data_IF_199480472868
#
_entry.id   IF_199480472868
#
_cell.length_a   1.000
_cell.length_b   1.000
_cell.length_c   1.000
_cell.angle_alpha   90.00
_cell.angle_beta   90.00
_cell.angle_gamma   90.00
#
_symmetry.space_group_name_H-M   'P 1'
#
loop_
_entity.id
_entity.type
_entity.pdbx_description
1 polymer ?
#
# COMPACT_ATOMS: atom_id res chain seq x y z
N UNK A 1 -19.16 7.05 4.10
CA UNK A 1 -17.63 6.80 3.43
C UNK A 1 -16.85 5.82 4.01
N UNK A 2 -16.11 5.12 3.65
CA UNK A 2 -15.43 3.83 4.70
C UNK A 2 -14.09 4.37 4.94
N UNK A 3 -13.95 4.19 6.93
CA UNK A 3 -12.92 4.41 7.52
C UNK A 3 -11.51 3.53 7.25
N UNK A 4 -10.97 3.94 6.03
CA UNK A 4 -9.98 2.58 5.97
C UNK A 4 -8.25 3.59 6.36
N UNK A 5 -7.74 2.44 6.91
CA UNK A 5 -6.16 2.45 7.62
C UNK A 5 -5.49 2.33 6.18
N UNK A 6 -4.35 3.31 5.64
CA UNK A 6 -3.31 3.45 4.73
C UNK A 6 -2.07 3.58 5.02
N UNK A 7 -1.41 2.61 4.65
CA UNK A 7 0.10 2.92 5.07
C UNK A 7 0.69 3.68 3.84
N UNK A 8 2.08 4.82 4.08
CA UNK A 8 2.63 5.17 2.79
C UNK A 8 3.75 5.37 3.02
N UNK A 9 4.52 4.79 2.14
CA UNK A 9 5.95 4.46 2.33
C UNK A 9 6.39 5.56 1.34
N UNK A 10 7.51 6.21 1.94
CA UNK A 10 8.23 7.24 1.05
C UNK A 10 10.08 6.81 0.92
N UNK A 11 10.22 7.53 0.03
CA UNK A 11 11.84 6.55 -0.44
C UNK A 11 12.83 8.01 -0.21
N UNK A 12 13.64 8.39 0.99
CA UNK A 12 14.42 8.95 1.61
C UNK A 12 15.55 9.17 0.26
N UNK A 13 15.84 8.58 -0.30
CA UNK A 13 16.95 9.31 -1.69
C UNK A 13 16.19 9.72 -2.41
N UNK A 14 14.93 9.52 -2.78
CA UNK A 14 13.78 10.28 -3.59
C UNK A 14 13.66 11.15 -2.96
N UNK A 15 13.82 12.22 -2.60
CA UNK A 15 12.98 13.52 -1.73
C UNK A 15 12.05 14.00 -2.28
N UNK A 16 12.92 14.99 -3.38
CA UNK A 16 11.92 15.24 -4.27
C UNK A 16 10.56 14.64 -5.10
N UNK A 17 10.78 13.32 -5.21
CA UNK A 17 9.79 12.66 -5.91
C UNK A 17 8.62 12.34 -4.69
N UNK A 18 9.31 12.15 -3.46
CA UNK A 18 8.21 11.96 -2.21
C UNK A 18 7.66 13.55 -2.20
N UNK A 19 8.42 14.48 -2.00
CA UNK A 19 8.26 16.15 -1.48
C UNK A 19 6.49 16.33 -2.65
N UNK A 20 6.76 15.89 -3.64
CA UNK A 20 6.06 16.41 -5.01
C UNK A 20 4.61 15.40 -4.80
N UNK A 21 4.31 14.46 -4.19
CA UNK A 21 3.90 13.30 -4.34
C UNK A 21 2.64 13.36 -2.94
N UNK A 22 3.54 13.27 -1.81
CA UNK A 22 3.02 12.99 -0.42
C UNK A 22 1.80 13.99 -0.37
N UNK A 23 2.01 15.08 -0.19
CA UNK A 23 0.86 15.96 0.18
C UNK A 23 -0.40 15.68 -0.36
N UNK A 24 0.01 15.79 -2.22
CA UNK A 24 -1.21 15.02 -3.07
C UNK A 24 -1.92 13.75 -2.70
N UNK A 25 -1.56 12.75 -2.55
CA UNK A 25 -1.70 11.40 -1.91
C UNK A 25 -2.44 11.56 -0.79
N UNK A 26 -2.02 12.42 0.31
CA UNK A 26 -2.58 12.45 1.42
C UNK A 26 -4.00 13.19 1.20
N UNK A 27 -3.79 14.52 -0.02
CA UNK A 27 -5.09 15.40 0.13
C UNK A 27 -6.11 14.09 -0.77
N UNK A 28 -5.70 13.43 -1.50
CA UNK A 28 -6.80 12.32 -2.32
C UNK A 28 -7.02 11.31 -1.43
N UNK A 29 -6.16 10.58 -0.09
CA UNK A 29 -6.95 9.82 0.82
C UNK A 29 -8.29 10.69 1.11
N UNK A 30 -7.67 11.80 2.04
CA UNK A 30 -8.56 12.32 2.56
C UNK A 30 -10.18 12.79 2.14
N UNK A 31 -9.84 13.38 0.99
CA UNK A 31 -11.17 13.24 -0.44
C UNK A 31 -11.76 12.09 -0.24
N UNK A 32 -11.50 10.78 -0.39
CA UNK A 32 -11.98 9.54 -0.30
C UNK A 32 -12.59 8.99 1.25
N UNK A 33 -12.60 9.79 2.45
CA UNK A 33 -12.97 9.83 3.24
C UNK A 33 -11.78 9.26 4.47
N UNK A 34 -10.41 8.70 4.05
CA UNK A 34 -9.29 8.64 5.04
C UNK A 34 -9.46 10.00 6.25
N UNK A 35 -9.26 9.92 7.11
CA UNK A 35 -9.02 10.42 8.53
C UNK A 35 -7.32 10.40 8.77
N UNK A 36 -7.12 11.78 9.42
CA UNK A 36 -5.41 11.82 9.46
C UNK A 36 -4.94 11.08 10.14
N UNK A 37 -5.50 10.58 11.34
CA UNK A 37 -4.89 9.81 12.33
C UNK A 37 -4.97 8.08 11.28
N UNK A 38 -5.38 7.97 10.51
CA UNK A 38 -5.59 6.69 9.79
C UNK A 38 -4.90 6.67 8.34
N UNK A 39 -3.89 7.51 8.41
CA UNK A 39 -2.81 7.46 7.28
C UNK A 39 -1.76 7.89 8.03
N UNK A 40 -1.04 6.41 7.89
CA UNK A 40 0.35 5.79 9.07
C UNK A 40 1.82 6.38 7.46
N UNK A 41 2.40 7.41 8.11
CA UNK A 41 3.55 7.44 7.05
C UNK A 41 4.87 6.88 7.68
N UNK A 42 5.63 6.32 6.58
CA UNK A 42 7.04 5.64 7.31
C UNK A 42 8.36 5.70 5.86
N UNK A 43 9.40 6.16 6.57
CA UNK A 43 10.23 6.03 5.06
C UNK A 43 11.09 5.13 5.31
N UNK A 44 11.32 4.67 4.48
CA UNK A 44 12.33 3.82 3.68
C UNK A 44 13.94 4.59 3.22
N UNK A 45 14.96 4.41 4.29
CA UNK A 45 16.08 5.13 4.14
C UNK A 45 16.82 4.89 1.65
N UNK A 46 16.31 4.09 1.62
CA UNK A 46 16.77 3.55 0.68
C UNK A 46 15.70 2.28 -0.65
N UNK A 47 15.24 2.67 -1.89
CA UNK A 47 14.30 1.51 -2.64
C UNK A 47 14.53 -0.02 -2.11
N UNK A 48 16.41 -0.25 -1.94
CA UNK A 48 16.17 -1.32 -1.56
C UNK A 48 15.31 -2.04 0.19
N UNK A 49 15.33 -1.05 0.58
CA UNK A 49 14.31 -0.86 1.72
C UNK A 49 12.90 -0.97 2.11
N UNK A 50 12.48 -0.66 0.77
CA UNK A 50 10.97 -0.35 0.31
C UNK A 50 10.57 -1.75 1.27
N UNK A 51 10.42 -2.68 0.22
CA UNK A 51 9.60 -4.24 0.82
C UNK A 51 9.85 -4.36 2.36
N UNK A 52 11.29 -3.96 3.20
CA UNK A 52 10.54 -4.58 4.63
C UNK A 52 9.90 -4.02 5.14
N UNK A 53 10.16 -2.24 4.42
CA UNK A 53 9.58 -1.51 5.43
C UNK A 53 7.73 -1.37 5.09
N UNK A 54 7.30 -2.02 4.01
CA UNK A 54 5.99 -2.51 3.68
C UNK A 54 5.55 -4.07 4.69
N UNK A 55 6.12 -4.71 5.07
CA UNK A 55 5.96 -5.83 5.56
C UNK A 55 6.23 -5.60 7.07
N UNK A 56 6.75 -4.50 8.11
CA UNK A 56 6.36 -4.01 9.14
C UNK A 56 4.90 -3.09 9.24
N UNK A 57 4.43 -2.86 8.17
CA UNK A 57 3.39 -2.18 8.53
C UNK A 57 2.28 -3.48 8.32
N UNK A 58 2.45 -4.80 7.38
CA UNK A 58 1.64 -5.48 7.10
C UNK A 58 1.94 -6.17 8.85
N UNK A 59 2.69 -6.45 9.20
CA UNK A 59 3.25 -7.28 10.26
C UNK A 59 2.72 -7.02 11.81
N UNK A 60 3.30 -5.38 11.99
CA UNK A 60 2.90 -4.23 13.09
C UNK A 60 1.89 -3.29 13.07
N UNK A 61 0.72 -3.58 11.80
CA UNK A 61 -0.06 -2.41 11.86
C UNK A 61 -1.49 -3.44 11.35
N UNK A 62 -2.65 -2.21 11.29
CA UNK A 62 -3.94 -3.35 10.71
C UNK A 62 -4.37 -2.15 9.53
N UNK A 63 -3.20 -1.68 8.58
CA UNK A 63 -3.79 -1.32 7.60
C UNK A 63 -4.35 -2.08 6.48
N UNK A 64 -5.22 -1.01 5.60
CA UNK A 64 -5.87 -2.08 4.91
C UNK A 64 -5.05 -2.13 3.37
N UNK A 65 -4.00 -1.37 3.30
CA UNK A 65 -3.29 -0.87 2.31
C UNK A 65 -2.68 -0.11 2.43
N UNK A 66 -1.06 -0.38 1.31
CA UNK A 66 -0.01 0.53 1.39
C UNK A 66 0.21 1.07 0.45
N UNK A 67 0.45 1.98 0.51
CA UNK A 67 0.73 2.89 -1.06
C UNK A 67 2.59 3.43 -0.88
N UNK A 68 2.90 3.03 -1.84
CA UNK A 68 4.73 3.41 -2.63
C UNK A 68 4.69 4.41 -3.03
N UNK A 69 5.19 5.25 -2.36
CA UNK A 69 5.54 6.19 -3.33
C UNK A 69 7.01 6.51 -4.03
N UNK A 70 7.52 5.70 -4.80
CA UNK A 70 8.72 5.42 -5.69
C UNK A 70 8.66 5.71 -7.24
N UNK A 71 9.79 6.38 -7.45
CA UNK A 71 10.02 6.85 -8.78
C UNK A 71 9.79 5.91 -9.33
N UNK A 72 9.80 4.94 -10.75
CA UNK A 72 10.39 3.47 -11.24
C UNK A 72 11.30 3.95 -12.37
N UNK A 73 11.82 3.42 -11.79
CA UNK A 73 13.36 3.27 -13.17
C UNK A 73 13.91 2.11 -13.51
N UNK A 74 14.81 2.15 -14.25
CA UNK A 74 15.29 0.18 -15.44
C UNK A 74 16.37 -0.53 -14.30
N UNK A 75 16.74 0.04 -12.90
CA UNK A 75 17.97 -0.58 -12.21
C UNK A 75 17.50 -1.99 -11.91
N UNK A 76 18.18 -2.85 -11.43
CA UNK A 76 18.14 -4.44 -10.81
C UNK A 76 17.36 -4.18 -9.78
N UNK A 77 18.04 -3.42 -8.84
CA UNK A 77 17.16 -3.09 -7.45
C UNK A 77 15.53 -2.91 -6.98
N UNK A 78 15.31 -2.11 -8.56
CA UNK A 78 14.14 -1.30 -8.50
C UNK A 78 13.49 -2.93 -8.97
N UNK A 79 13.48 -3.51 -9.57
CA UNK A 79 12.81 -4.83 -10.00
C UNK A 79 12.72 -6.35 -9.16
N UNK A 80 13.86 -6.29 -8.55
CA UNK A 80 13.99 -7.27 -7.52
C UNK A 80 12.68 -6.56 -6.24
N UNK A 81 13.04 -5.21 -5.78
CA UNK A 81 11.98 -4.68 -5.39
C UNK A 81 10.54 -5.04 -5.72
N UNK A 82 10.24 -4.70 -6.74
CA UNK A 82 8.51 -4.59 -7.20
C UNK A 82 8.33 -6.66 -7.13
N UNK A 83 9.70 -7.42 -7.37
CA UNK A 83 9.02 -8.88 -7.25
C UNK A 83 8.80 -9.23 -5.89
N UNK A 84 9.56 -8.42 -4.81
CA UNK A 84 9.06 -8.58 -3.57
C UNK A 84 7.52 -8.26 -3.03
N UNK A 85 7.31 -7.14 -3.44
CA UNK A 85 6.20 -6.29 -2.86
C UNK A 85 4.92 -7.44 -3.55
N UNK A 86 5.22 -7.83 -4.87
CA UNK A 86 4.06 -8.59 -5.55
C UNK A 86 4.02 -9.95 -4.63
N UNK A 87 5.00 -10.03 -3.88
CA UNK A 87 4.77 -11.96 -2.76
C UNK A 87 3.89 -11.27 -1.57
N UNK A 88 4.53 -9.70 -1.40
CA UNK A 88 4.47 -9.85 -0.21
C UNK A 88 2.59 -9.20 -0.42
N UNK A 89 2.53 -8.68 -1.46
CA UNK A 89 0.26 -8.64 -1.48
C UNK A 89 -0.14 -9.73 -1.40
N UNK A 90 0.39 -11.05 -2.30
CA UNK A 90 -0.35 -11.68 -2.31
C UNK A 90 -0.30 -12.42 -1.03
N UNK A 91 0.88 -12.53 -0.44
CA UNK A 91 1.23 -13.29 0.80
C UNK A 91 0.10 -13.01 1.62
N UNK A 92 -0.21 -11.60 2.30
CA UNK A 92 -1.07 -10.90 3.23
C UNK A 92 -2.18 -10.66 2.91
N UNK A 93 -2.13 -10.75 1.58
CA UNK A 93 -3.98 -10.56 0.78
C UNK A 93 -4.24 -8.69 1.28
N UNK A 94 -2.59 -8.18 0.59
CA UNK A 94 -3.28 -6.34 1.27
C UNK A 94 -2.42 -5.99 -0.32
N UNK A 95 -3.71 -4.98 -0.28
CA UNK A 95 -3.57 -4.32 -1.79
C UNK A 95 -1.91 -3.25 -1.52
N UNK A 96 -1.22 -3.01 -2.32
CA UNK A 96 -0.09 -2.28 -2.22
C UNK A 96 0.06 -1.48 -3.80
N UNK A 97 0.14 -0.25 -3.73
CA UNK A 97 0.19 0.31 -5.40
C UNK A 97 0.86 1.07 -5.01
N UNK A 98 1.82 1.22 -6.22
CA UNK A 98 3.02 1.86 -6.16
C UNK A 98 3.23 2.84 -7.75
N UNK A 99 3.67 3.99 -7.33
CA UNK A 99 3.90 5.08 -8.49
C UNK A 99 4.08 6.61 -7.77
N UNK A 100 3.10 7.56 -8.34
CA UNK A 100 3.11 8.98 -8.02
C UNK A 100 1.75 8.87 -6.84
N UNK A 101 1.61 9.96 -7.03
CA UNK A 101 0.47 10.19 -6.02
C UNK A 101 -1.11 9.81 -6.52
N UNK A 102 -1.62 9.14 -7.78
CA UNK A 102 -2.05 8.65 -8.23
C UNK A 102 -2.29 7.45 -7.70
N UNK A 103 -1.48 6.90 -6.58
CA UNK A 103 -1.51 5.52 -6.17
C UNK A 103 -2.06 5.49 -5.48
N UNK A 104 -2.87 6.27 -4.53
CA UNK A 104 -3.82 6.44 -3.20
C UNK A 104 -4.92 6.56 -3.76
N UNK A 105 -5.66 6.39 -4.78
CA UNK A 105 -7.09 5.73 -5.42
C UNK A 105 -6.89 4.92 -5.73
N UNK A 106 -5.77 4.04 -6.41
CA UNK A 106 -5.80 3.19 -6.77
C UNK A 106 -6.01 2.07 -5.53
N UNK A 107 -5.02 1.99 -4.46
CA UNK A 107 -5.27 2.03 -2.99
C UNK A 107 -6.78 1.68 -2.58
N UNK A 108 -7.51 3.01 -2.49
CA UNK A 108 -8.91 2.91 -1.72
C UNK A 108 -9.98 2.01 -2.83
N UNK A 109 -9.44 2.00 -4.43
CA UNK A 109 -10.16 1.32 -5.01
C UNK A 109 -10.24 -0.29 -5.00
N UNK A 110 -8.83 -0.76 -4.82
CA UNK A 110 -8.46 -2.27 -4.52
C UNK A 110 -9.28 -2.76 -3.28
N UNK A 111 -9.00 -1.60 -1.92
CA UNK A 111 -9.51 -2.19 -0.64
C UNK A 111 -11.21 -2.43 -0.68
N UNK A 112 -11.94 -1.55 -1.19
CA UNK A 112 -12.90 -1.43 -1.74
C UNK A 112 -13.73 -2.71 -2.74
N UNK A 113 -12.80 -2.86 -3.58
CA UNK A 113 -12.61 -4.24 -4.40
C UNK A 113 -12.57 -5.46 -3.34
N UNK A 114 -11.59 -5.26 -2.53
CA UNK A 114 -11.46 -6.64 -1.44
C UNK A 114 -12.55 -6.96 -1.02
N UNK A 115 -13.14 -5.74 0.22
CA UNK A 115 -14.08 -6.26 0.87
C UNK A 115 -15.54 -6.21 -0.38
N UNK A 116 -15.40 -5.92 -1.12
CA UNK A 116 -16.95 -6.08 -1.96
C UNK A 116 -16.84 -7.47 -1.97
N UNK A 117 -15.82 -8.33 -2.82
CA UNK A 117 -15.24 -9.64 -2.96
C UNK A 117 -15.92 -10.34 -1.98
N UNK A 118 -14.69 -10.22 -0.76
CA UNK A 118 -15.37 -10.72 0.38
C UNK A 118 -16.61 -10.70 1.10
N UNK A 119 -17.65 -10.00 0.64
CA UNK A 119 -18.52 -9.86 1.43
C UNK A 119 -19.75 -10.76 0.47
N UNK A 120 -19.04 -10.88 -0.66
CA UNK A 120 -20.30 -11.83 -1.75
C UNK A 120 -20.04 -13.28 -1.99
N UNK A 121 -18.50 -13.23 -1.18
CA UNK A 121 -17.65 -14.81 -1.01
C UNK A 121 -18.99 -15.62 -0.43
N UNK A 122 -19.16 -17.05 -0.43
CA UNK A 122 -19.86 -17.96 0.29
C UNK A 122 -18.78 -17.80 1.47
N UNK A 123 -19.63 -17.83 2.52
CA UNK A 123 -19.21 -18.28 3.96
C UNK A 123 -17.97 -18.87 4.23
N UNK A 124 -18.15 -20.60 3.82
CA UNK A 124 -17.19 -21.48 4.13
C UNK A 124 -15.71 -21.20 3.39
N UNK A 125 -15.67 -20.24 1.69
CA UNK A 125 -14.81 -20.60 0.81
C UNK A 125 -14.06 -19.49 1.42
N UNK A 126 -14.58 -18.34 2.05
CA UNK A 126 -13.93 -16.53 2.47
C UNK A 126 -13.03 -17.12 3.90
N UNK A 127 -13.68 -17.87 4.83
CA UNK A 127 -12.87 -18.69 5.45
C UNK A 127 -11.68 -19.56 4.62
N UNK A 128 -11.57 -20.36 4.20
CA UNK A 128 -10.22 -20.95 4.01
C UNK A 128 -9.36 -20.22 3.34
N UNK A 129 -9.76 -19.16 2.48
CA UNK A 129 -8.88 -18.03 1.60
C UNK A 129 -8.04 -17.40 2.19
N UNK A 130 -8.68 -17.14 3.45
CA UNK A 130 -7.96 -16.55 4.31
C UNK A 130 -6.31 -16.78 5.31
N UNK A 131 -6.47 -18.86 5.04
CA UNK A 131 -5.35 -19.33 5.38
C UNK A 131 -4.51 -19.62 4.73
N UNK A 132 -4.50 -18.91 3.02
CA UNK A 132 -3.47 -19.21 2.51
C UNK A 132 -2.60 -18.10 2.11
N UNK A 133 -1.13 -19.01 2.42
CA UNK A 133 -0.33 -18.03 2.58
C UNK A 133 1.25 -18.12 2.59
#
# INVERSE_FOLDING_TARGET
>A
MAQYKIGIVIVDEQSNFAHRNLSAAKESLKAMGCTEQNILLRHAPRVYNVTLVTQFFAEYTDVDAVIILMEPDNSPEYEVVLSGLTKLQIAWNMPITIGDCTAASEAIDMVAMQNEMEAAAPEHLSSDRKQVN
#
